data_IF_465152194111
#
_entry.id   IF_465152194111
#
_cell.length_a   1.000
_cell.length_b   1.000
_cell.length_c   1.000
_cell.angle_alpha   90.00
_cell.angle_beta   90.00
_cell.angle_gamma   90.00
#
_symmetry.space_group_name_H-M   'P 1'
#
loop_
_entity.id
_entity.type
_entity.pdbx_description
1 polymer ?
#
# COMPACT_ATOMS: atom_id res chain seq x y z
N UNK A 1 -8.86 -22.16 -20.17
CA UNK A 1 -8.15 -22.00 -19.10
C UNK A 1 -8.34 -20.63 -18.84
N UNK A 2 -8.23 -20.94 -17.45
CA UNK A 2 -9.12 -19.74 -16.23
C UNK A 2 -7.56 -19.06 -15.95
N UNK A 3 -7.08 -17.69 -16.33
CA UNK A 3 -5.95 -17.14 -15.54
C UNK A 3 -6.53 -16.11 -14.85
N UNK A 4 -5.98 -15.91 -13.87
CA UNK A 4 -5.37 -14.73 -12.87
C UNK A 4 -4.23 -14.44 -12.61
N UNK A 5 -3.90 -12.96 -12.15
CA UNK A 5 -2.21 -12.66 -12.34
C UNK A 5 -2.44 -11.04 -11.09
N UNK A 6 -1.62 -11.94 -9.67
CA UNK A 6 -1.67 -11.28 -8.70
C UNK A 6 -0.17 -10.40 -8.73
N UNK A 7 -0.88 -9.16 -9.31
CA UNK A 7 0.80 -8.37 -9.18
C UNK A 7 0.91 -7.86 -7.74
N UNK A 8 2.18 -8.49 -6.75
CA UNK A 8 2.34 -8.29 -5.47
C UNK A 8 3.02 -7.01 -5.41
N UNK A 9 2.70 -6.19 -4.57
CA UNK A 9 3.66 -4.60 -4.36
C UNK A 9 5.24 -5.36 -3.39
N UNK A 10 6.08 -4.58 -3.57
CA UNK A 10 7.22 -4.19 -2.69
C UNK A 10 7.01 -4.81 -1.12
N UNK A 11 7.82 -6.44 -0.89
CA UNK A 11 8.21 -7.15 0.45
C UNK A 11 9.12 -7.39 0.40
N UNK A 12 10.13 -6.75 0.22
CA UNK A 12 11.64 -7.01 0.34
C UNK A 12 12.26 -7.12 1.71
N UNK A 13 13.03 -7.23 2.11
CA UNK A 13 13.61 -6.83 3.26
C UNK A 13 14.19 -5.66 3.34
N UNK A 14 13.85 -4.58 4.39
CA UNK A 14 13.81 -2.86 4.39
C UNK A 14 14.42 -2.90 6.07
N UNK A 15 14.94 -1.77 6.30
CA UNK A 15 15.07 -1.04 7.14
C UNK A 15 13.42 0.03 7.57
N UNK A 16 13.13 -0.02 9.02
CA UNK A 16 11.96 0.19 9.66
C UNK A 16 11.82 1.81 8.68
N UNK A 17 12.01 2.44 8.94
CA UNK A 17 11.62 3.88 8.07
C UNK A 17 11.28 3.58 6.77
N UNK A 18 12.26 2.68 5.49
CA UNK A 18 11.93 2.56 3.93
C UNK A 18 10.56 1.56 4.04
N UNK A 19 10.45 0.57 4.66
CA UNK A 19 9.62 -0.31 5.51
C UNK A 19 8.34 0.37 5.09
N UNK A 20 7.92 1.30 6.32
CA UNK A 20 7.06 2.16 6.51
C UNK A 20 6.67 3.37 5.22
N UNK A 21 7.33 3.93 5.01
CA UNK A 21 7.22 4.92 3.38
C UNK A 21 6.52 4.19 2.36
N UNK A 22 6.95 2.69 2.28
CA UNK A 22 6.95 2.39 1.10
C UNK A 22 5.46 1.62 1.20
N UNK A 23 4.81 1.24 2.96
CA UNK A 23 3.25 0.93 2.69
C UNK A 23 2.31 2.00 2.65
N UNK A 24 2.61 3.55 2.13
CA UNK A 24 1.92 4.35 1.88
C UNK A 24 1.27 4.20 -0.16
N UNK A 25 2.30 3.83 -0.33
CA UNK A 25 2.28 3.51 -1.79
C UNK A 25 2.74 2.82 -3.18
N UNK A 26 3.36 1.97 -2.48
CA UNK A 26 4.13 0.19 -2.85
C UNK A 26 4.29 -0.72 -2.30
N UNK A 27 4.35 -0.86 -0.89
CA UNK A 27 4.32 -1.72 -0.48
C UNK A 27 3.23 -2.84 0.16
N UNK A 28 3.77 -3.96 0.18
CA UNK A 28 3.23 -5.34 0.37
C UNK A 28 3.48 -5.74 1.88
N UNK A 29 2.82 -6.43 2.61
CA UNK A 29 3.94 -7.45 3.85
C UNK A 29 3.73 -8.82 3.05
N UNK A 30 4.70 -9.54 3.08
CA UNK A 30 3.78 -11.13 2.93
C UNK A 30 3.21 -11.48 3.87
N UNK A 31 2.65 -11.34 4.60
CA UNK A 31 1.54 -11.92 5.15
C UNK A 31 0.17 -11.49 4.30
N UNK A 32 0.15 -10.01 4.29
CA UNK A 32 -1.46 -9.96 3.43
C UNK A 32 -1.13 -10.04 1.80
N UNK A 33 -0.13 -10.44 1.54
CA UNK A 33 0.04 -11.04 -0.05
C UNK A 33 -0.27 -12.43 -0.22
N UNK A 34 0.20 -13.39 1.44
CA UNK A 34 0.02 -14.47 1.10
C UNK A 34 -1.65 -14.76 1.21
N UNK A 35 -2.37 -13.96 2.47
CA UNK A 35 -3.86 -14.00 2.85
C UNK A 35 -4.73 -13.03 1.24
N UNK A 36 -4.25 -12.79 0.61
CA UNK A 36 -4.88 -12.10 -0.66
C UNK A 36 -4.78 -13.48 -1.66
N UNK A 37 -3.55 -13.86 -2.01
CA UNK A 37 -3.73 -15.00 -2.62
C UNK A 37 -4.86 -16.20 -2.08
N UNK A 38 -4.70 -16.21 -0.83
CA UNK A 38 -5.93 -17.37 0.20
C UNK A 38 -6.86 -17.27 -0.59
N UNK A 39 -7.38 -16.08 -0.17
CA UNK A 39 -8.83 -15.66 -0.45
C UNK A 39 -9.30 -15.74 -2.28
N UNK A 40 -8.01 -15.56 -3.30
CA UNK A 40 -8.63 -15.76 -4.33
C UNK A 40 -8.78 -16.65 -4.54
N UNK A 41 -8.25 -17.88 -4.22
CA UNK A 41 -8.54 -19.75 -4.44
C UNK A 41 -10.14 -20.48 -4.51
N UNK A 42 -11.06 -19.29 -4.06
CA UNK A 42 -12.17 -19.37 -4.21
C UNK A 42 -13.26 -18.97 -5.21
N UNK A 43 -12.49 -18.12 -5.62
CA UNK A 43 -12.96 -16.89 -7.19
C UNK A 43 -12.69 -17.80 -8.17
N UNK A 44 -13.70 -18.20 -8.96
CA UNK A 44 -13.54 -18.00 -10.16
C UNK A 44 -14.14 -16.92 -11.59
N UNK A 45 -13.49 -16.75 -12.43
CA UNK A 45 -13.54 -15.97 -13.43
C UNK A 45 -13.68 -16.15 -14.73
N UNK A 46 -14.88 -15.63 -15.65
CA UNK A 46 -14.81 -15.97 -16.67
C UNK A 46 -13.86 -15.68 -17.67
N UNK A 47 -13.46 -14.90 -17.63
CA UNK A 47 -12.07 -13.97 -18.49
C UNK A 47 -10.62 -13.99 -17.44
N UNK A 48 -9.87 -13.82 -17.88
CA UNK A 48 -8.65 -13.02 -18.00
C UNK A 48 -8.30 -12.17 -16.62
N UNK A 49 -7.56 -11.98 -15.96
CA UNK A 49 -8.29 -11.38 -14.80
C UNK A 49 -6.85 -10.62 -14.07
N UNK A 50 -6.64 -9.57 -13.83
CA UNK A 50 -5.76 -8.98 -13.15
C UNK A 50 -5.68 -8.31 -11.67
N UNK A 51 -5.24 -8.26 -10.79
CA UNK A 51 -5.33 -7.75 -9.67
C UNK A 51 -4.18 -7.38 -8.70
N UNK A 52 -3.63 -5.79 -8.44
CA UNK A 52 -3.07 -5.18 -8.05
C UNK A 52 -3.25 -5.88 -6.00
N UNK A 53 -1.99 -6.41 -5.68
CA UNK A 53 -2.15 -6.65 -4.14
C UNK A 53 -1.06 -5.40 -3.01
N UNK A 54 -1.36 -4.71 -2.63
CA UNK A 54 -0.65 -4.05 -1.82
C UNK A 54 -1.38 -3.40 -0.86
N UNK A 55 -0.53 -3.02 -0.06
CA UNK A 55 -1.07 -2.45 1.76
C UNK A 55 -2.03 -1.27 1.51
N UNK A 56 -2.38 -1.23 0.35
CA UNK A 56 -3.42 -0.23 0.22
C UNK A 56 -2.58 1.26 0.35
N UNK A 57 -3.59 2.11 0.03
CA UNK A 57 -3.22 3.99 0.23
C UNK A 57 -4.08 4.82 0.64
N UNK A 58 -3.93 5.89 1.37
CA UNK A 58 -5.39 6.81 1.34
C UNK A 58 -5.68 7.87 0.43
N UNK A 59 -4.16 7.61 -0.49
CA UNK A 59 -4.20 8.74 -1.26
C UNK A 59 -5.44 8.36 -2.40
N UNK A 60 -5.84 9.94 -3.06
CA UNK A 60 -6.89 10.27 -4.25
C UNK A 60 -6.08 10.35 -4.91
N UNK A 61 -7.19 10.40 -6.24
CA UNK A 61 -6.50 11.24 -7.85
C UNK A 61 -5.74 12.92 -7.67
N UNK A 62 -7.07 13.54 -7.02
CA UNK A 62 -6.79 14.95 -6.80
C UNK A 62 -5.25 15.07 -5.79
N UNK A 63 -4.75 13.97 -4.96
CA UNK A 63 -3.24 14.06 -4.06
C UNK A 63 -2.16 13.86 -5.26
N UNK A 64 -2.48 13.75 -6.28
CA UNK A 64 -1.21 13.06 -7.10
C UNK A 64 -0.62 14.21 -7.34
N UNK A 65 -0.85 15.44 -7.84
CA UNK A 65 0.22 16.69 -8.13
C UNK A 65 1.03 16.85 -6.89
N UNK A 66 0.27 16.88 -5.58
CA UNK A 66 1.01 16.83 -4.11
C UNK A 66 1.63 15.92 -4.02
N UNK A 67 1.39 14.38 -4.23
CA UNK A 67 2.53 13.49 -4.23
C UNK A 67 4.28 13.10 -4.97
N UNK A 68 3.51 13.98 -5.82
CA UNK A 68 4.83 14.33 -6.90
C UNK A 68 5.72 15.65 -6.44
N UNK A 69 5.18 17.14 -6.02
CA UNK A 69 5.85 17.82 -5.56
C UNK A 69 5.90 18.38 -4.48
N UNK A 70 4.45 17.95 -3.45
CA UNK A 70 4.39 18.58 -2.10
C UNK A 70 4.30 16.77 -1.30
N UNK A 71 5.14 16.15 -1.14
CA UNK A 71 4.90 14.92 -0.73
C UNK A 71 4.79 14.83 0.79
N UNK A 72 5.17 15.98 1.34
CA UNK A 72 4.94 15.86 3.03
C UNK A 72 3.35 16.22 3.56
N UNK A 73 3.15 17.56 2.49
CA UNK A 73 1.68 17.74 2.78
C UNK A 73 0.57 16.84 2.52
N UNK A 74 0.56 16.20 1.36
CA UNK A 74 0.08 14.96 1.17
C UNK A 74 0.00 13.39 2.30
N UNK A 75 1.03 13.20 3.13
CA UNK A 75 1.03 12.41 3.44
C UNK A 75 0.17 12.87 4.87
N UNK A 76 0.35 13.95 5.41
CA UNK A 76 0.00 15.26 6.68
C UNK A 76 -1.47 15.28 6.56
N UNK A 77 -2.05 15.02 5.51
CA UNK A 77 -3.09 14.88 4.68
C UNK A 77 -3.98 14.52 5.46
N UNK A 78 -3.13 12.93 5.71
CA UNK A 78 -4.01 11.65 5.84
C UNK A 78 -3.58 11.73 7.27
N UNK A 79 -2.53 11.78 7.72
CA UNK A 79 -1.82 11.53 8.79
C UNK A 79 -0.94 12.64 9.65
N UNK A 80 -1.83 13.36 10.29
CA UNK A 80 -0.96 14.45 10.57
C UNK A 80 -0.34 14.03 11.40
N UNK A 81 -0.27 12.68 12.75
CA UNK A 81 0.53 12.15 13.40
C UNK A 81 1.61 12.29 13.22
N UNK A 82 1.85 11.43 11.92
CA UNK A 82 3.50 11.29 11.38
C UNK A 82 4.10 11.95 11.40
N UNK A 83 4.46 13.39 11.73
CA UNK A 83 5.71 13.99 11.71
C UNK A 83 6.01 13.96 13.00
N UNK A 84 5.60 13.95 14.19
CA UNK A 84 6.26 13.87 15.45
C UNK A 84 6.43 12.67 15.36
N UNK A 85 6.02 11.35 14.87
CA UNK A 85 6.29 10.16 14.92
C UNK A 85 7.87 9.86 14.55
N UNK A 86 7.62 10.74 13.05
CA UNK A 86 9.08 10.42 12.65
C UNK A 86 10.11 11.36 13.10
N UNK A 87 10.01 12.56 13.43
CA UNK A 87 10.71 13.31 14.63
C UNK A 87 11.77 12.70 15.58
N UNK A 88 10.73 12.24 16.17
CA UNK A 88 10.74 11.27 17.51
C UNK A 88 11.89 9.65 17.07
N UNK A 89 11.89 9.42 16.01
CA UNK A 89 12.04 8.23 15.22
C UNK A 89 13.57 8.72 14.47
N UNK A 90 13.62 9.57 14.44
CA UNK A 90 14.96 10.29 13.65
C UNK A 90 14.36 9.73 11.91
N UNK A 91 13.35 9.55 11.68
CA UNK A 91 12.93 8.62 10.54
C UNK A 91 12.77 9.82 9.40
N UNK A 92 12.62 10.03 7.77
CA UNK A 92 12.56 10.45 7.07
C UNK A 92 11.27 10.25 6.23
N UNK A 93 10.67 11.19 5.67
CA UNK A 93 9.49 11.25 4.75
C UNK A 93 10.10 10.71 3.15
N UNK A 94 9.82 10.25 2.30
CA UNK A 94 9.87 10.18 0.84
C UNK A 94 9.33 11.80 0.22
N UNK A 95 10.89 12.06 -0.45
CA UNK A 95 10.76 13.41 -0.81
C UNK A 95 9.76 13.52 -2.16
N UNK A 96 9.41 12.21 -3.16
CA UNK A 96 8.48 12.22 -3.92
C UNK A 96 7.88 11.15 -4.39
N UNK A 97 7.04 10.72 -4.25
CA UNK A 97 5.84 9.47 -5.36
C UNK A 97 5.47 9.90 -6.42
N UNK A 98 6.05 8.79 -7.27
CA UNK A 98 5.56 8.77 -8.26
C UNK A 98 4.75 8.02 -9.04
N UNK A 99 4.24 6.79 -8.23
CA UNK A 99 3.17 5.74 -8.36
C UNK A 99 2.38 5.68 -7.03
N UNK A 100 1.40 5.24 -7.14
CA UNK A 100 0.34 4.69 -6.06
C UNK A 100 -0.06 3.47 -6.45
N UNK A 101 0.12 2.11 -5.96
CA UNK A 101 -0.64 0.99 -5.99
C UNK A 101 -2.16 0.69 -5.32
N UNK A 102 -2.89 0.95 -6.32
CA UNK A 102 -4.37 0.90 -5.98
C UNK A 102 -4.85 -0.41 -5.95
N UNK A 103 -5.01 -1.09 -4.72
CA UNK A 103 -5.97 -2.66 -4.50
C UNK A 103 -7.37 -2.98 -4.56
N UNK A 104 -8.01 -1.87 -4.45
CA UNK A 104 -9.43 -1.28 -4.94
C UNK A 104 -9.92 -2.58 -5.15
N UNK A 105 -10.00 -3.35 -6.64
CA UNK A 105 -10.75 -4.70 -7.42
C UNK A 105 -10.23 -5.55 -5.81
N UNK A 106 -9.06 -5.78 -5.95
CA UNK A 106 -8.51 -6.86 -4.97
C UNK A 106 -9.65 -6.81 -3.61
N UNK A 107 -9.89 -5.80 -3.11
CA UNK A 107 -10.57 -5.77 -1.96
C UNK A 107 -12.34 -5.49 -2.40
N UNK A 108 -13.00 -5.23 -3.63
CA UNK A 108 -13.85 -5.77 -4.30
C UNK A 108 -14.23 -6.54 -4.65
N UNK A 109 -13.58 -7.77 -5.14
CA UNK A 109 -13.54 -9.50 -5.39
C UNK A 109 -13.33 -10.21 -4.26
N UNK A 110 -12.67 -10.01 -3.53
CA UNK A 110 -11.84 -10.64 -2.49
C UNK A 110 -12.12 -10.74 -1.15
N UNK A 111 -12.91 -9.31 -1.33
CA UNK A 111 -12.92 -8.63 0.34
C UNK A 111 -11.40 -8.61 1.30
N UNK A 112 -10.55 -8.39 -0.12
CA UNK A 112 -8.88 -8.43 0.54
C UNK A 112 -8.99 -7.18 1.63
N UNK A 113 -8.80 -7.12 2.45
CA UNK A 113 -8.31 -6.19 3.96
C UNK A 113 -6.63 -6.16 4.17
N UNK A 114 -5.61 -5.35 3.50
CA UNK A 114 -4.47 -5.57 4.27
C UNK A 114 -4.29 -5.02 5.36
N UNK A 115 -3.43 -5.82 6.45
CA UNK A 115 -3.24 -5.77 8.11
C UNK A 115 -1.90 -4.79 8.48
N UNK A 116 -1.19 -4.92 7.75
CA UNK A 116 -0.05 -4.24 8.09
C UNK A 116 0.38 -3.19 6.90
N UNK A 117 -0.51 -1.88 7.43
CA UNK A 117 -0.73 -1.07 6.53
C UNK A 117 0.56 -0.05 7.24
N UNK A 118 0.35 1.63 6.63
CA UNK A 118 1.22 2.43 7.15
C UNK A 118 0.79 2.68 8.40
N UNK A 119 -0.49 3.03 8.51
CA UNK A 119 -1.41 3.17 9.94
C UNK A 119 -0.87 2.58 11.06
N UNK A 120 -0.57 0.91 10.30
CA UNK A 120 -0.47 0.05 11.49
C UNK A 120 1.06 0.57 11.87
N UNK A 121 1.74 0.45 11.24
CA UNK A 121 3.57 0.47 11.13
C UNK A 121 3.82 1.63 12.10
N UNK A 122 3.07 2.77 11.76
CA UNK A 122 3.42 4.37 12.46
C UNK A 122 2.91 4.00 13.91
N UNK A 123 1.92 3.11 14.39
CA UNK A 123 1.82 2.77 15.41
C UNK A 123 2.46 2.03 16.67
N UNK A 124 3.40 0.99 15.45
CA UNK A 124 3.90 0.06 16.38
C UNK A 124 5.75 0.52 17.21
#
# INVERSE_FOLDING_TARGET
MQTSVYRVGRFLPEGDNLKTNHRLYRGLDERDGAEALRLALGTEFADFEIFNISSGSPFKQDDLVALKHSTLDAILKYYPEAEGIYKARGWAFPQSIDRVYVCDKARRYFNYQPKYTFGLLLNS
#
